data_IF_601004965461
#
_entry.id   IF_601004965461
#
_cell.length_a   1.000
_cell.length_b   1.000
_cell.length_c   1.000
_cell.angle_alpha   90.00
_cell.angle_beta   90.00
_cell.angle_gamma   90.00
#
_symmetry.space_group_name_H-M   'P 1'
#
loop_
_entity.id
_entity.type
_entity.pdbx_description
1 polymer ?
#
# COMPACT_ATOMS: atom_id res chain seq x y z
N UNK A 1 39.17 5.59 -22.17
CA UNK A 1 38.63 6.87 -22.19
C UNK A 1 37.69 7.29 -21.22
N UNK A 2 37.85 7.93 -19.80
CA UNK A 2 37.44 8.08 -18.74
C UNK A 2 36.48 9.29 -18.63
N UNK A 3 35.12 9.13 -19.25
CA UNK A 3 34.48 10.18 -19.11
C UNK A 3 33.76 10.32 -17.95
N UNK A 4 33.97 11.73 -17.39
CA UNK A 4 33.59 12.67 -16.41
C UNK A 4 31.77 12.53 -16.04
N UNK A 5 31.21 11.76 -15.20
CA UNK A 5 30.25 11.66 -14.21
C UNK A 5 29.92 12.60 -13.03
N UNK A 6 30.91 13.60 -12.92
CA UNK A 6 30.68 14.11 -11.76
C UNK A 6 29.99 16.04 -11.60
N UNK A 7 29.21 16.23 -12.73
CA UNK A 7 29.09 17.50 -12.73
C UNK A 7 27.24 17.80 -13.03
N UNK A 8 26.65 17.18 -12.61
CA UNK A 8 24.70 17.75 -12.05
C UNK A 8 24.01 17.15 -10.91
N UNK A 9 24.79 17.31 -9.59
CA UNK A 9 24.09 17.82 -8.31
C UNK A 9 24.08 18.51 -7.61
N UNK A 10 23.50 18.90 -7.82
CA UNK A 10 22.55 20.84 -6.93
C UNK A 10 21.63 20.97 -7.64
N UNK A 11 20.59 20.42 -7.05
CA UNK A 11 19.55 21.33 -7.16
C UNK A 11 18.47 20.31 -6.87
N UNK A 12 18.38 19.62 -5.55
CA UNK A 12 17.30 19.37 -4.64
C UNK A 12 17.73 17.73 -4.10
N UNK A 13 17.53 18.01 -2.70
CA UNK A 13 17.79 16.99 -2.09
C UNK A 13 16.67 15.90 -2.47
N UNK A 14 15.45 15.98 -2.59
CA UNK A 14 14.35 14.85 -3.43
C UNK A 14 14.98 14.07 -4.13
N UNK A 15 14.96 14.75 -5.31
CA UNK A 15 15.63 13.83 -6.41
C UNK A 15 16.80 12.53 -6.15
N UNK A 16 17.47 12.95 -5.44
CA UNK A 16 18.41 11.57 -5.18
C UNK A 16 18.13 10.22 -4.54
N UNK A 17 16.68 10.90 -3.68
CA UNK A 17 15.85 9.85 -2.88
C UNK A 17 15.19 8.60 -4.18
N UNK A 18 15.00 9.26 -5.07
CA UNK A 18 13.83 9.03 -6.00
C UNK A 18 14.91 7.88 -6.92
N UNK A 19 15.64 8.81 -7.47
CA UNK A 19 16.95 7.74 -8.44
C UNK A 19 17.77 6.77 -7.64
N UNK A 20 17.88 7.00 -6.44
CA UNK A 20 18.27 5.45 -5.62
C UNK A 20 17.28 4.31 -5.63
N UNK A 21 16.38 4.67 -5.71
CA UNK A 21 14.87 3.86 -5.65
C UNK A 21 14.99 2.71 -6.70
N UNK A 22 15.26 2.97 -7.95
CA UNK A 22 15.45 2.78 -8.72
C UNK A 22 16.09 1.45 -9.23
N UNK A 23 17.47 2.10 -9.32
CA UNK A 23 18.73 1.32 -9.61
C UNK A 23 18.53 -0.42 -9.28
N UNK A 24 18.07 -0.24 -8.36
CA UNK A 24 18.14 -1.08 -7.04
C UNK A 24 17.22 -2.07 -7.83
N UNK A 25 16.27 -2.08 -8.49
CA UNK A 25 14.98 -2.57 -8.71
C UNK A 25 14.92 -3.96 -9.61
N UNK A 26 16.31 -3.81 -10.22
CA UNK A 26 16.86 -4.13 -11.70
C UNK A 26 17.65 -5.16 -11.38
N UNK A 27 18.65 -5.02 -10.68
CA UNK A 27 20.06 -5.80 -10.18
C UNK A 27 19.87 -7.07 -8.95
N UNK A 28 19.05 -6.71 -8.16
CA UNK A 28 19.18 -7.76 -6.83
C UNK A 28 19.11 -9.42 -7.13
N UNK A 29 19.83 -10.12 -6.77
CA UNK A 29 20.10 -11.54 -6.48
C UNK A 29 19.18 -11.49 -5.48
N UNK A 30 18.14 -12.67 -5.47
CA UNK A 30 17.70 -12.68 -3.83
C UNK A 30 18.49 -13.14 -3.20
N UNK A 31 18.04 -12.57 -2.05
CA UNK A 31 18.82 -12.78 -0.98
C UNK A 31 18.94 -14.23 -0.49
N UNK A 32 19.46 -14.92 -0.13
CA UNK A 32 19.35 -16.04 0.48
C UNK A 32 18.76 -16.21 1.53
N UNK A 33 17.11 -17.35 1.89
CA UNK A 33 16.98 -17.90 2.20
C UNK A 33 16.70 -17.37 3.50
N UNK A 34 15.93 -17.02 4.89
CA UNK A 34 16.53 -17.40 5.73
C UNK A 34 15.88 -18.49 5.94
N UNK A 35 16.60 -19.43 7.16
CA UNK A 35 16.58 -20.83 7.51
C UNK A 35 15.14 -21.18 8.06
N UNK A 36 14.50 -21.97 7.36
CA UNK A 36 12.75 -22.22 7.49
C UNK A 36 12.89 -22.42 9.34
N UNK A 37 12.31 -20.80 9.93
CA UNK A 37 11.93 -21.32 10.75
C UNK A 37 10.71 -22.59 11.00
N UNK A 38 10.75 -23.46 11.08
CA UNK A 38 10.05 -24.67 11.22
C UNK A 38 9.50 -24.88 12.60
N UNK A 39 8.80 -23.31 13.35
CA UNK A 39 7.96 -23.46 14.77
C UNK A 39 6.73 -24.17 13.91
N UNK A 40 6.73 -25.54 14.63
CA UNK A 40 5.53 -26.88 14.50
C UNK A 40 4.32 -25.81 15.44
N UNK A 41 4.42 -25.01 15.66
CA UNK A 41 3.07 -23.86 16.13
C UNK A 41 1.89 -23.91 15.41
N UNK A 42 0.56 -24.66 15.65
CA UNK A 42 -0.69 -24.49 15.03
C UNK A 42 -0.97 -23.37 14.76
N UNK A 43 -1.05 -22.87 13.81
CA UNK A 43 -1.58 -21.06 12.68
C UNK A 43 -2.75 -21.47 14.13
N UNK A 44 -2.59 -19.77 15.28
CA UNK A 44 -3.29 -19.99 16.20
C UNK A 44 -4.98 -19.57 15.63
N UNK A 45 -5.72 -20.50 16.45
CA UNK A 45 -6.83 -20.40 16.03
C UNK A 45 -7.83 -19.41 16.05
N UNK A 46 -7.91 -18.39 15.29
CA UNK A 46 -8.65 -17.19 15.18
C UNK A 46 -10.12 -17.70 14.69
N UNK A 47 -10.82 -18.09 16.03
CA UNK A 47 -11.88 -18.53 16.00
C UNK A 47 -13.28 -17.62 15.78
N UNK A 48 -13.28 -17.41 14.74
CA UNK A 48 -14.15 -16.47 13.78
C UNK A 48 -15.19 -16.96 13.92
N UNK A 49 -16.41 -16.86 14.48
CA UNK A 49 -17.60 -17.43 14.82
C UNK A 49 -18.41 -16.71 13.48
N UNK A 50 -18.41 -18.17 12.42
CA UNK A 50 -19.54 -17.61 11.15
C UNK A 50 -20.72 -18.23 10.94
N UNK A 51 -22.04 -17.15 11.57
CA UNK A 51 -23.00 -17.49 11.18
C UNK A 51 -23.79 -17.84 9.87
N UNK A 52 -23.83 -19.27 9.92
CA UNK A 52 -24.18 -19.92 8.62
C UNK A 52 -25.34 -19.03 7.21
N UNK A 53 -25.59 -17.89 7.45
CA UNK A 53 -26.41 -16.97 6.67
C UNK A 53 -25.72 -15.70 6.08
N UNK A 54 -24.77 -16.42 4.91
CA UNK A 54 -24.15 -15.44 3.75
C UNK A 54 -24.49 -16.00 2.46
N UNK A 55 -25.72 -15.88 1.77
CA UNK A 55 -26.28 -15.80 0.41
C UNK A 55 -25.29 -14.87 -0.08
N UNK A 56 -24.53 -15.38 -1.09
CA UNK A 56 -23.69 -14.25 -1.74
C UNK A 56 -24.17 -12.85 -2.69
N UNK A 57 -24.87 -12.24 -2.09
CA UNK A 57 -25.23 -10.94 -2.60
C UNK A 57 -24.10 -10.20 -2.61
N UNK A 58 -23.09 -9.70 -3.45
CA UNK A 58 -21.83 -8.96 -3.37
C UNK A 58 -22.75 -7.34 -3.26
N UNK A 59 -22.25 -7.13 -1.84
CA UNK A 59 -22.48 -5.46 -1.84
C UNK A 59 -21.39 -5.09 -2.26
N UNK A 60 -21.30 -4.64 -3.96
CA UNK A 60 -20.59 -3.53 -4.21
C UNK A 60 -19.76 -2.52 -3.57
N UNK A 61 -18.85 -2.58 -2.93
CA UNK A 61 -18.24 -1.53 -2.50
C UNK A 61 -18.27 -0.28 -3.55
N UNK A 62 -19.49 1.14 -3.17
CA UNK A 62 -19.07 1.87 -3.97
C UNK A 62 -18.12 2.57 -3.93
N UNK A 63 -16.88 2.64 -4.80
CA UNK A 63 -15.86 3.52 -5.00
C UNK A 63 -16.22 4.64 -5.12
N UNK A 64 -16.60 5.23 -4.32
CA UNK A 64 -16.68 7.41 -4.22
C UNK A 64 -15.30 7.53 -4.78
N UNK A 65 -15.20 7.80 -6.07
CA UNK A 65 -14.25 9.08 -6.71
C UNK A 65 -13.85 10.29 -5.61
N UNK A 66 -13.07 10.37 -4.68
CA UNK A 66 -13.37 12.02 -4.27
C UNK A 66 -11.61 12.61 -4.99
N UNK A 67 -12.60 13.37 -5.64
CA UNK A 67 -11.01 14.52 -6.38
C UNK A 67 -9.76 15.10 -5.19
N UNK A 68 -8.77 14.80 -5.84
CA UNK A 68 -7.76 15.59 -4.83
C UNK A 68 -7.77 16.79 -4.70
N UNK A 69 -8.02 17.37 -3.60
CA UNK A 69 -7.67 18.75 -3.12
C UNK A 69 -6.51 19.64 -4.12
N UNK A 70 -6.23 20.90 -4.46
CA UNK A 70 -5.12 21.60 -5.28
C UNK A 70 -4.39 21.80 -3.76
N UNK A 71 -3.96 20.77 -3.19
CA UNK A 71 -3.03 20.55 -2.21
C UNK A 71 -1.44 22.01 -2.40
N UNK A 72 -1.41 22.47 -3.78
CA UNK A 72 -0.39 23.60 -3.51
C UNK A 72 -1.09 25.04 -3.77
N UNK A 73 -2.23 24.92 -4.08
CA UNK A 73 -2.83 26.12 -3.37
C UNK A 73 -3.01 26.47 -1.88
N UNK A 74 -2.66 25.57 -1.25
CA UNK A 74 -2.87 25.55 0.45
C UNK A 74 -1.09 26.38 1.16
N UNK A 75 -1.61 27.58 1.17
CA UNK A 75 -0.08 28.08 1.37
C UNK A 75 0.41 27.75 2.96
N UNK A 76 -0.16 27.66 3.63
CA UNK A 76 0.03 26.98 5.16
C UNK A 76 0.41 25.23 4.80
N UNK A 77 1.68 25.05 5.00
CA UNK A 77 2.49 23.92 5.43
C UNK A 77 1.13 23.35 6.22
N UNK A 78 1.31 23.39 7.71
CA UNK A 78 0.18 22.36 8.43
C UNK A 78 -1.47 22.36 7.79
N UNK A 79 -1.74 23.42 7.01
CA UNK A 79 -3.08 23.11 6.88
C UNK A 79 -2.40 21.86 5.74
N UNK A 80 -2.16 22.06 5.13
CA UNK A 80 -1.99 21.46 3.54
C UNK A 80 -1.63 19.89 4.18
N UNK A 81 -0.53 19.51 5.33
CA UNK A 81 -0.90 17.95 5.92
C UNK A 81 -1.35 17.78 6.37
N UNK A 82 -2.70 18.92 7.15
CA UNK A 82 -3.79 17.75 7.71
C UNK A 82 -4.64 17.89 6.33
N UNK A 83 -5.26 18.38 5.40
CA UNK A 83 -5.92 18.33 4.13
C UNK A 83 -5.47 17.26 3.33
N UNK A 84 -3.91 16.98 3.17
CA UNK A 84 -3.75 15.59 2.62
C UNK A 84 -4.17 14.60 3.58
N UNK A 85 -3.97 14.41 4.40
CA UNK A 85 -4.37 13.20 5.37
C UNK A 85 -5.66 13.13 5.58
N UNK A 86 -6.44 13.98 5.68
CA UNK A 86 -7.97 14.01 5.83
C UNK A 86 -8.48 13.20 4.34
N UNK A 87 -8.04 13.44 3.38
CA UNK A 87 -8.10 13.30 1.87
C UNK A 87 -7.60 11.94 1.69
N UNK A 88 -6.47 11.25 2.46
CA UNK A 88 -5.76 9.93 1.37
C UNK A 88 -6.06 8.87 2.58
N UNK A 89 -6.17 9.44 3.90
CA UNK A 89 -6.88 8.80 5.11
C UNK A 89 -8.22 7.38 4.77
N UNK A 90 -9.02 8.53 4.38
CA UNK A 90 -10.21 7.06 4.00
C UNK A 90 -9.85 6.45 2.81
N UNK A 91 -9.50 6.88 1.92
CA UNK A 91 -9.07 5.65 0.65
C UNK A 91 -8.03 4.57 0.93
N UNK A 92 -7.05 5.07 1.81
CA UNK A 92 -6.45 3.82 2.89
C UNK A 92 -6.72 2.94 3.48
N UNK A 93 -7.92 3.33 4.16
CA UNK A 93 -9.08 2.26 5.02
C UNK A 93 -9.95 1.82 4.14
N UNK A 94 -10.40 2.63 3.24
CA UNK A 94 -11.00 1.41 2.21
C UNK A 94 -10.48 0.44 1.59
N UNK A 95 -9.26 0.44 1.01
CA UNK A 95 -8.19 -0.34 0.64
C UNK A 95 -7.93 -1.79 1.60
N UNK A 96 -7.66 -1.36 2.51
CA UNK A 96 -7.17 -1.87 3.66
C UNK A 96 -8.27 -2.65 4.29
N UNK A 97 -10.01 -2.40 4.27
CA UNK A 97 -11.10 -3.44 4.35
C UNK A 97 -11.24 -4.29 3.40
N UNK A 98 -10.80 -3.91 2.10
CA UNK A 98 -11.21 -4.88 0.93
C UNK A 98 -9.76 -6.21 1.48
N UNK A 99 -8.83 -5.32 1.34
CA UNK A 99 -7.84 -6.62 1.58
C UNK A 99 -8.02 -7.68 3.07
N UNK A 100 -8.73 -6.73 4.13
CA UNK A 100 -9.03 -7.95 5.39
C UNK A 100 -9.69 -8.57 4.86
N UNK A 101 -11.02 -8.39 3.90
CA UNK A 101 -12.09 -9.15 3.40
C UNK A 101 -11.30 -10.22 2.87
N UNK A 102 -10.76 -10.20 2.09
CA UNK A 102 -10.29 -11.37 0.86
C UNK A 102 -9.42 -12.21 1.82
N UNK A 103 -8.76 -11.34 2.72
CA UNK A 103 -7.77 -12.49 4.21
C UNK A 103 -8.98 -13.21 4.68
N UNK A 104 -10.04 -12.29 5.32
CA UNK A 104 -11.07 -13.41 6.05
C UNK A 104 -11.52 -14.08 5.22
N UNK A 105 -12.02 -14.04 4.12
CA UNK A 105 -12.51 -15.54 3.31
C UNK A 105 -11.67 -16.22 2.55
N UNK A 106 -10.45 -16.07 2.54
CA UNK A 106 -9.04 -16.81 2.50
C UNK A 106 -8.85 -17.64 3.97
N UNK A 107 -9.10 -17.20 4.85
CA UNK A 107 -9.17 -17.82 6.42
C UNK A 107 -10.04 -18.98 6.50
N UNK A 108 -11.25 -18.43 5.90
CA UNK A 108 -12.38 -19.32 6.07
C UNK A 108 -11.97 -20.53 5.05
N UNK A 109 -11.38 -20.44 3.89
CA UNK A 109 -11.27 -21.57 3.01
C UNK A 109 -9.99 -22.08 3.17
N UNK A 110 -9.18 -21.95 4.31
CA UNK A 110 -8.59 -22.60 4.53
C UNK A 110 -8.96 -23.42 6.08
N UNK A 111 -10.22 -23.31 6.43
CA UNK A 111 -11.10 -24.63 7.67
C UNK A 111 -11.49 -25.19 6.98
N UNK A 112 -12.08 -25.00 5.68
CA UNK A 112 -12.71 -26.05 4.77
C UNK A 112 -11.51 -26.81 4.25
N UNK A 113 -10.97 -26.37 3.56
CA UNK A 113 -9.37 -26.97 3.36
C UNK A 113 -8.92 -28.18 4.39
N UNK A 114 -8.96 -28.05 5.39
CA UNK A 114 -8.44 -28.96 6.57
C UNK A 114 -9.43 -29.98 6.80
N UNK A 115 -10.76 -30.24 6.35
CA UNK A 115 -11.63 -31.08 6.43
C UNK A 115 -12.18 -31.56 5.06
N UNK A 116 -11.44 -31.09 3.93
CA UNK A 116 -11.35 -31.58 2.20
C UNK A 116 -12.60 -31.23 1.79
N UNK A 117 -13.20 -30.14 2.19
CA UNK A 117 -14.97 -29.63 1.55
C UNK A 117 -14.60 -28.33 0.73
N UNK A 118 -13.47 -28.52 0.29
CA UNK A 118 -13.23 -27.23 -0.81
C UNK A 118 -14.24 -27.39 -1.97
N UNK A 119 -15.03 -26.58 -2.40
CA UNK A 119 -15.85 -26.37 -3.69
C UNK A 119 -14.92 -25.89 -5.15
N UNK A 120 -15.06 -26.41 -6.05
CA UNK A 120 -14.79 -25.85 -7.43
C UNK A 120 -14.30 -24.44 -7.69
N UNK A 121 -15.41 -23.94 -7.04
CA UNK A 121 -15.51 -22.62 -6.99
C UNK A 121 -14.68 -22.08 -6.18
N UNK A 122 -14.63 -22.03 -4.83
CA UNK A 122 -13.57 -21.79 -4.32
C UNK A 122 -12.35 -22.19 -4.29
N UNK A 123 -11.65 -23.38 -4.98
CA UNK A 123 -10.48 -23.59 -5.94
C UNK A 123 -9.98 -22.88 -6.53
N UNK A 124 -10.64 -22.11 -7.25
CA UNK A 124 -10.42 -21.60 -8.59
C UNK A 124 -10.53 -19.90 -8.31
N UNK A 125 -11.34 -19.62 -7.29
CA UNK A 125 -11.50 -18.19 -6.20
C UNK A 125 -9.88 -18.03 -5.67
N UNK A 126 -9.36 -19.29 -5.06
CA UNK A 126 -7.67 -19.49 -4.31
C UNK A 126 -6.58 -19.24 -5.47
N UNK A 127 -6.98 -20.18 -6.26
CA UNK A 127 -5.78 -20.11 -7.82
C UNK A 127 -5.62 -18.28 -7.99
N UNK A 128 -7.00 -17.71 -8.21
CA UNK A 128 -6.80 -16.53 -9.24
C UNK A 128 -6.64 -15.55 -7.71
N UNK A 129 -6.17 -15.77 -6.66
CA UNK A 129 -6.20 -14.86 -5.28
C UNK A 129 -4.45 -15.22 -5.13
N UNK A 130 -3.97 -16.24 -5.58
CA UNK A 130 -2.50 -16.83 -5.29
C UNK A 130 -1.89 -16.05 -6.58
N UNK A 131 -2.27 -16.19 -7.81
CA UNK A 131 -1.72 -15.10 -8.96
C UNK A 131 -1.88 -13.79 -8.70
N UNK A 132 -2.54 -13.11 -8.09
CA UNK A 132 -2.74 -11.95 -8.28
C UNK A 132 -1.85 -11.85 -7.13
N UNK A 133 -1.30 -12.52 -5.80
CA UNK A 133 -0.57 -12.40 -4.88
C UNK A 133 1.16 -13.13 -4.90
N UNK A 134 0.99 -13.37 -6.38
CA UNK A 134 2.25 -14.11 -6.59
C UNK A 134 2.78 -15.12 -5.30
N UNK A 135 1.42 -16.39 -5.49
CA UNK A 135 1.82 -16.88 -4.69
C UNK A 135 1.64 -18.60 -5.37
N UNK A 136 2.75 -19.14 -4.96
CA UNK A 136 2.68 -20.67 -6.39
C UNK A 136 1.84 -21.85 -5.61
N UNK A 137 0.72 -22.32 -6.49
CA UNK A 137 0.11 -23.53 -6.00
C UNK A 137 0.61 -24.78 -6.29
N UNK A 138 1.37 -25.14 -5.65
CA UNK A 138 2.56 -26.34 -5.43
C UNK A 138 2.01 -27.60 -5.98
N UNK A 139 2.99 -28.44 -6.21
CA UNK A 139 2.51 -29.70 -7.26
C UNK A 139 1.65 -30.36 -6.04
N UNK A 140 1.42 -30.17 -4.62
CA UNK A 140 0.59 -30.59 -3.43
C UNK A 140 -1.12 -30.12 -3.32
N UNK A 141 -0.98 -28.46 -4.11
CA UNK A 141 -2.27 -28.02 -4.37
C UNK A 141 -1.68 -27.00 -3.21
N UNK A 142 -3.55 -27.07 -2.37
CA UNK A 142 -3.50 -25.81 -1.12
C UNK A 142 -2.46 -26.71 -0.03
N UNK A 143 -1.63 -26.97 0.02
CA UNK A 143 -0.42 -27.34 1.80
C UNK A 143 -0.44 -26.36 2.14
N UNK A 144 0.30 -26.36 3.39
CA UNK A 144 0.19 -25.91 4.90
C UNK A 144 1.48 -24.60 3.67
N UNK A 145 2.35 -24.81 3.27
CA UNK A 145 3.41 -23.92 2.64
C UNK A 145 2.62 -22.46 1.96
N UNK A 146 1.10 -23.32 1.07
CA UNK A 146 0.52 -22.62 0.19
C UNK A 146 -0.24 -21.23 1.36
N UNK A 147 -0.74 -21.96 2.28
CA UNK A 147 -1.36 -21.25 2.96
C UNK A 147 -0.65 -20.13 4.09
N UNK A 148 0.24 -20.88 4.46
CA UNK A 148 1.47 -19.69 5.14
C UNK A 148 1.61 -18.38 4.39
N UNK A 149 1.91 -18.87 2.52
CA UNK A 149 2.44 -17.86 2.09
C UNK A 149 1.43 -17.14 1.32
N UNK A 150 0.09 -17.35 1.06
CA UNK A 150 -0.80 -16.55 0.90
C UNK A 150 -0.96 -15.95 1.94
N UNK A 151 -1.38 -16.36 3.06
CA UNK A 151 -1.49 -15.21 4.99
C UNK A 151 -0.66 -14.29 4.75
N UNK A 152 0.92 -14.93 4.52
CA UNK A 152 1.83 -13.75 4.68
C UNK A 152 1.71 -12.32 3.70
N UNK A 153 1.06 -12.31 2.79
CA UNK A 153 0.80 -11.73 1.35
C UNK A 153 -0.62 -10.82 1.13
N UNK A 154 -1.96 -11.91 2.10
CA UNK A 154 -2.88 -10.93 1.61
C UNK A 154 -2.99 -10.15 2.87
N UNK A 155 -3.06 -8.85 3.44
CA UNK A 155 -3.44 -8.78 4.58
C UNK A 155 -3.24 -7.04 4.35
N UNK A 156 -3.57 -5.94 5.60
CA UNK A 156 -3.71 -4.74 5.55
C UNK A 156 -2.40 -4.43 5.78
N UNK A 157 -2.47 -3.11 5.48
CA UNK A 157 -0.82 -2.33 5.56
C UNK A 157 -1.29 -1.01 6.84
N UNK A 158 -0.32 -1.12 7.23
CA UNK A 158 -0.77 -0.06 8.38
C UNK A 158 -0.93 1.50 8.03
N UNK A 159 -2.14 2.26 8.00
CA UNK A 159 -2.05 3.41 7.96
C UNK A 159 -1.08 4.10 7.46
N UNK A 160 -0.39 4.30 8.83
CA UNK A 160 0.80 5.25 9.41
C UNK A 160 1.66 5.28 8.22
N UNK A 161 2.36 3.86 7.70
CA UNK A 161 3.61 3.61 6.89
C UNK A 161 2.83 4.09 5.83
N UNK A 162 1.58 3.87 4.98
CA UNK A 162 1.08 3.97 3.59
C UNK A 162 0.81 5.74 3.68
N UNK A 163 0.38 6.66 4.42
CA UNK A 163 0.51 7.76 4.55
C UNK A 163 1.78 8.85 4.60
N UNK A 164 2.61 8.05 5.23
CA UNK A 164 4.43 8.26 5.64
C UNK A 164 4.54 8.77 4.27
N UNK A 165 4.78 7.41 3.00
CA UNK A 165 5.54 7.19 2.06
C UNK A 165 4.45 7.90 1.06
N UNK A 166 3.37 7.85 0.90
CA UNK A 166 2.85 8.79 0.23
C UNK A 166 2.59 10.08 0.33
N UNK A 167 2.85 11.27 1.04
CA UNK A 167 3.11 12.16 2.02
C UNK A 167 4.82 12.63 1.37
N UNK A 168 5.90 11.88 1.92
CA UNK A 168 7.61 11.80 0.97
C UNK A 168 7.32 11.64 -0.54
N UNK A 169 7.02 10.66 -0.85
CA UNK A 169 7.11 10.91 -2.42
C UNK A 169 6.17 11.68 -3.54
N UNK A 170 4.89 11.94 -2.95
CA UNK A 170 4.33 12.81 -3.87
C UNK A 170 4.78 14.85 -3.01
N UNK A 171 5.52 14.77 -1.93
CA UNK A 171 5.52 16.25 -1.27
C UNK A 171 4.66 17.02 -1.29
N UNK A 172 3.23 15.48 -0.13
CA UNK A 172 2.19 16.15 0.34
C UNK A 172 1.14 16.42 -0.54
N UNK A 173 1.18 15.63 -1.73
CA UNK A 173 0.18 16.08 -2.89
C UNK A 173 0.59 16.82 -3.72
N UNK A 174 1.57 17.61 -3.86
CA UNK A 174 2.12 18.83 -4.66
C UNK A 174 2.81 18.29 -5.72
N UNK A 175 3.63 17.26 -5.87
CA UNK A 175 4.36 16.99 -6.90
C UNK A 175 3.29 17.08 -8.31
N UNK A 176 3.94 17.23 -9.30
CA UNK A 176 3.67 17.23 -10.69
C UNK A 176 3.38 15.14 -10.72
N UNK A 177 3.55 14.65 -10.30
CA UNK A 177 3.05 12.81 -10.52
C UNK A 177 1.95 12.80 -10.07
N UNK A 178 2.10 13.34 -8.87
CA UNK A 178 0.55 13.65 -7.77
C UNK A 178 -0.39 13.95 -8.61
N UNK A 179 -0.51 15.30 -9.54
CA UNK A 179 -1.56 16.19 -10.04
C UNK A 179 -1.13 14.78 -11.54
N UNK A 180 -0.56 15.10 -12.04
CA UNK A 180 -0.81 14.88 -13.87
C UNK A 180 -1.39 13.22 -14.10
N UNK A 181 -0.39 12.11 -13.35
CA UNK A 181 -0.68 10.94 -13.34
C UNK A 181 -0.91 10.26 -11.73
N UNK A 182 -1.86 10.81 -10.82
CA UNK A 182 -2.55 10.15 -9.57
C UNK A 182 -1.46 9.14 -9.16
N UNK A 183 0.11 9.50 -9.00
CA UNK A 183 0.97 8.55 -8.65
C UNK A 183 1.61 9.65 -7.72
N UNK A 184 1.07 8.53 -6.08
CA UNK A 184 1.31 9.03 -4.94
C UNK A 184 2.62 8.48 -4.19
N UNK A 185 3.19 7.53 -5.03
CA UNK A 185 4.30 6.65 -4.06
C UNK A 185 5.51 6.70 -4.87
N UNK A 186 5.56 7.83 -6.38
CA UNK A 186 7.16 6.99 -7.33
C UNK A 186 6.99 6.21 -7.86
N UNK A 187 5.69 5.63 -7.96
CA UNK A 187 6.17 4.32 -8.60
C UNK A 187 6.54 3.86 -10.45
N UNK A 188 7.57 3.38 -10.20
CA UNK A 188 7.55 3.50 -12.23
C UNK A 188 7.33 2.21 -13.21
N UNK A 189 7.31 2.25 -13.92
CA UNK A 189 6.81 1.95 -15.36
C UNK A 189 7.68 1.14 -16.49
N UNK A 190 7.79 -0.22 -16.52
CA UNK A 190 8.77 -0.15 -17.48
C UNK A 190 8.73 -0.75 -19.15
N UNK A 191 7.24 -0.23 -19.50
CA UNK A 191 6.95 -0.16 -20.42
C UNK A 191 6.79 0.90 -21.21
N UNK A 192 6.96 1.49 -22.72
CA UNK A 192 7.10 2.96 -23.07
C UNK A 192 5.79 3.34 -23.66
N UNK A 193 5.50 4.27 -22.89
CA UNK A 193 3.87 4.85 -23.34
C UNK A 193 3.35 4.45 -21.84
N UNK A 194 3.61 3.98 -21.12
CA UNK A 194 2.83 3.54 -19.72
C UNK A 194 2.90 4.49 -18.75
N UNK A 195 3.55 6.08 -18.70
CA UNK A 195 3.23 6.73 -18.02
C UNK A 195 3.99 8.20 -18.14
N UNK A 196 4.75 9.11 -17.01
CA UNK A 196 4.95 10.09 -17.40
C UNK A 196 6.67 9.83 -17.57
N UNK A 197 7.60 10.30 -18.45
CA UNK A 197 8.80 10.33 -18.67
C UNK A 197 9.57 10.91 -17.70
N UNK A 198 10.55 10.39 -17.35
CA UNK A 198 11.40 10.96 -16.71
C UNK A 198 12.40 12.38 -17.15
N UNK A 199 12.37 13.31 -16.51
CA UNK A 199 13.20 14.63 -16.48
C UNK A 199 14.44 14.24 -16.53
N UNK A 200 15.32 13.94 -18.28
CA UNK A 200 16.90 14.18 -18.43
C UNK A 200 17.15 12.59 -18.05
N UNK A 201 16.17 11.20 -18.83
CA UNK A 201 16.57 10.27 -18.77
C UNK A 201 15.40 8.86 -18.85
N UNK A 202 16.03 7.79 -19.52
CA UNK A 202 15.26 6.84 -20.31
C UNK A 202 14.36 5.96 -18.81
N UNK A 203 13.00 5.97 -18.98
CA UNK A 203 12.26 5.52 -17.93
C UNK A 203 10.65 6.49 -17.74
N UNK A 204 9.62 5.77 -17.62
CA UNK A 204 8.86 6.76 -17.00
C UNK A 204 8.22 6.47 -15.73
N UNK A 205 7.75 7.15 -14.65
CA UNK A 205 6.77 6.91 -14.12
C UNK A 205 5.42 6.48 -14.35
N UNK A 206 4.68 5.29 -13.76
CA UNK A 206 3.34 4.58 -14.08
C UNK A 206 2.07 5.83 -14.37
N UNK A 207 1.69 6.17 -14.53
CA UNK A 207 -0.09 6.64 -14.69
C UNK A 207 -0.85 6.01 -14.13
N UNK A 208 -2.07 6.37 -13.38
CA UNK A 208 -2.69 5.85 -12.71
C UNK A 208 -4.28 6.33 -13.16
N UNK A 209 -5.24 5.63 -13.36
CA UNK A 209 -6.28 6.29 -13.84
C UNK A 209 -7.12 7.09 -12.25
N UNK A 210 -6.75 6.75 -10.95
CA UNK A 210 -7.18 7.40 -10.39
C UNK A 210 -6.47 7.27 -8.96
N UNK A 211 -6.10 7.65 -8.00
CA UNK A 211 -5.64 7.94 -6.54
C UNK A 211 -6.06 6.08 -5.68
N UNK A 212 -7.23 5.15 -6.07
CA UNK A 212 -7.43 4.12 -5.55
C UNK A 212 -6.46 3.47 -6.61
N UNK A 213 -6.37 3.43 -7.38
CA UNK A 213 -5.59 2.85 -8.28
C UNK A 213 -3.96 2.42 -7.97
N UNK A 214 -3.50 3.90 -7.64
CA UNK A 214 -1.72 3.85 -6.92
C UNK A 214 -1.74 3.23 -5.41
N UNK A 215 -2.89 3.48 -4.53
CA UNK A 215 -2.71 3.04 -3.31
C UNK A 215 -3.02 1.56 -3.57
N UNK A 216 -4.31 0.61 -4.22
CA UNK A 216 -3.94 -0.28 -4.24
C UNK A 216 -3.11 -1.13 -4.84
N UNK A 217 -2.07 -0.59 -6.03
CA UNK A 217 -1.19 -0.72 -6.32
C UNK A 217 0.28 -0.95 -5.47
N UNK A 218 0.32 0.05 -4.96
CA UNK A 218 1.48 0.36 -4.24
C UNK A 218 1.04 -0.70 -2.62
N UNK A 219 -0.19 -0.63 -2.03
CA UNK A 219 -0.34 -2.18 -1.17
C UNK A 219 -0.20 -3.62 -1.43
N UNK A 220 -0.42 -3.63 -2.81
CA UNK A 220 0.03 -4.93 -3.42
C UNK A 220 1.59 -4.84 -3.66
N UNK A 221 2.32 -3.76 -4.20
CA UNK A 221 3.67 -4.13 -4.04
C UNK A 221 4.65 -4.41 -2.43
N UNK A 222 3.97 -4.15 -1.71
CA UNK A 222 4.29 -4.32 -0.25
C UNK A 222 4.12 -5.74 0.38
N UNK A 223 2.53 -6.18 -0.25
CA UNK A 223 2.24 -7.20 -0.35
C UNK A 223 2.91 -8.77 -0.81
N UNK A 224 3.62 -8.37 -2.20
CA UNK A 224 3.87 -9.15 -2.94
C UNK A 224 5.42 -8.90 -3.10
N UNK A 225 6.22 -7.95 -2.71
CA UNK A 225 7.88 -8.07 -3.36
C UNK A 225 8.47 -8.62 -2.59
N UNK A 226 9.57 -8.76 -2.86
CA UNK A 226 11.30 -9.46 -2.30
C UNK A 226 11.73 -8.85 -0.99
N UNK A 227 11.30 -7.12 -1.40
CA UNK A 227 12.15 -5.64 -0.68
C UNK A 227 11.60 -5.80 0.61
N UNK A 228 9.75 -6.27 0.49
CA UNK A 228 9.37 -6.11 1.71
C UNK A 228 9.05 -7.11 2.81
N UNK A 229 9.87 -8.32 2.53
CA UNK A 229 9.33 -9.41 2.65
C UNK A 229 9.23 -9.78 4.40
N UNK A 230 10.67 -8.68 5.27
CA UNK A 230 11.01 -8.21 6.59
C UNK A 230 9.26 -7.43 7.14
N UNK A 231 8.78 -6.63 6.79
CA UNK A 231 7.94 -6.18 6.67
C UNK A 231 6.51 -7.00 6.73
N UNK A 232 6.22 -8.14 5.77
CA UNK A 232 5.50 -8.60 6.26
C UNK A 232 5.39 -9.95 7.44
N UNK A 233 6.73 -9.97 7.43
CA UNK A 233 7.36 -10.82 8.60
C UNK A 233 6.80 -10.23 9.76
N UNK A 234 7.27 -9.06 9.88
CA UNK A 234 6.83 -8.28 11.50
C UNK A 234 5.61 -8.04 11.63
N UNK A 235 4.43 -7.73 10.29
CA UNK A 235 3.25 -7.34 10.60
C UNK A 235 2.57 -9.01 11.34
N UNK A 236 2.94 -9.99 10.49
CA UNK A 236 2.80 -11.68 11.37
C UNK A 236 3.03 -11.84 12.41
N UNK A 237 3.89 -11.42 13.01
CA UNK A 237 4.43 -11.30 14.61
C UNK A 237 3.37 -10.75 14.85
N UNK A 238 3.23 -9.27 14.96
CA UNK A 238 2.11 -8.68 15.65
C UNK A 238 0.64 -9.56 15.12
N UNK A 239 0.17 -10.36 14.51
CA UNK A 239 -1.16 -10.77 14.28
C UNK A 239 -0.82 -11.98 14.94
N UNK A 240 0.13 -13.02 15.29
CA UNK A 240 0.29 -14.05 16.35
C UNK A 240 0.26 -13.51 17.55
N UNK A 241 0.56 -12.40 17.61
CA UNK A 241 0.38 -12.12 19.59
C UNK A 241 -0.33 -11.15 19.70
N UNK A 242 -1.83 -11.05 18.83
CA UNK A 242 -3.23 -10.62 19.02
C UNK A 242 -2.71 -8.55 19.02
N UNK A 243 -1.65 -8.15 18.51
CA UNK A 243 -1.16 -7.19 18.43
C UNK A 243 -1.79 -6.39 17.44
N UNK A 244 -2.03 -5.27 17.07
CA UNK A 244 -2.31 -4.42 15.78
C UNK A 244 -0.75 -3.83 15.62
N UNK A 245 -0.60 -4.57 13.94
CA UNK A 245 0.48 -4.09 13.01
C UNK A 245 0.79 -2.54 13.19
N UNK A 246 2.40 -2.36 13.91
CA UNK A 246 2.63 -1.05 13.86
C UNK A 246 2.96 -0.68 12.27
N UNK A 247 3.18 0.54 11.63
CA UNK A 247 3.73 1.40 10.82
C UNK A 247 4.94 1.44 10.91
N UNK A 248 5.32 2.25 12.26
CA UNK A 248 7.02 2.50 12.45
C UNK A 248 7.42 1.36 13.01
N UNK A 249 7.00 0.18 13.40
CA UNK A 249 7.76 -1.47 13.21
C UNK A 249 7.89 -1.99 12.13
N UNK A 250 6.86 -1.77 11.02
CA UNK A 250 7.40 -2.26 9.81
C UNK A 250 8.34 -1.31 9.07
N UNK A 251 8.22 0.06 9.04
CA UNK A 251 9.40 0.99 8.40
C UNK A 251 10.39 1.02 9.15
N UNK A 252 10.62 0.43 10.17
CA UNK A 252 12.44 -0.37 10.89
C UNK A 252 12.57 -1.35 9.98
N UNK A 253 11.86 -2.29 9.03
CA UNK A 253 12.08 -3.28 8.60
C UNK A 253 12.66 -2.81 7.01
N UNK A 254 12.27 -1.71 6.82
CA UNK A 254 13.08 -1.40 5.11
C UNK A 254 14.22 -1.09 4.80
N UNK A 255 15.53 -1.59 5.93
CA UNK A 255 16.72 -1.08 5.73
C UNK A 255 17.28 -1.52 4.37
N UNK A 256 16.69 -2.59 3.94
CA UNK A 256 17.21 -2.44 2.16
C UNK A 256 16.48 -2.09 1.15
N UNK A 257 15.24 -1.12 1.65
CA UNK A 257 14.66 -0.63 0.62
C UNK A 257 15.27 0.43 -0.26
N UNK A 258 15.88 1.37 0.83
CA UNK A 258 16.75 2.30 0.05
C UNK A 258 18.23 2.02 0.22
N UNK A 259 19.29 2.50 -0.35
CA UNK A 259 20.78 2.87 -0.63
C UNK A 259 21.08 3.52 0.42
N UNK A 260 20.16 4.58 0.90
CA UNK A 260 20.05 5.78 2.02
C UNK A 260 20.27 5.10 3.66
N UNK A 261 19.96 3.18 3.41
CA UNK A 261 19.80 2.25 4.81
C UNK A 261 18.80 3.01 5.83
N UNK A 262 19.79 3.44 7.03
CA UNK A 262 19.21 3.82 8.19
C UNK A 262 18.86 5.16 7.80
N UNK A 263 19.15 5.91 7.36
CA UNK A 263 18.72 7.17 7.34
C UNK A 263 17.35 7.80 6.60
N UNK A 264 16.86 6.58 5.71
CA UNK A 264 15.80 6.62 4.95
C UNK A 264 14.43 6.23 6.02
N UNK A 265 15.01 5.18 6.94
CA UNK A 265 14.21 4.81 7.90
C UNK A 265 13.94 6.08 9.23
N UNK A 266 15.06 6.69 9.90
CA UNK A 266 14.84 7.62 10.70
C UNK A 266 14.16 8.76 10.05
N UNK A 267 14.53 9.12 8.96
CA UNK A 267 13.27 10.50 8.31
C UNK A 267 11.85 9.54 7.67
N UNK A 268 11.93 8.43 7.54
CA UNK A 268 9.90 7.99 7.97
C UNK A 268 9.64 8.08 8.97
N UNK A 269 10.83 7.94 10.47
CA UNK A 269 10.10 7.72 11.62
C UNK A 269 9.89 8.77 11.97
N UNK A 270 10.74 10.03 11.43
CA UNK A 270 10.65 11.46 11.94
C UNK A 270 8.89 12.16 11.36
N UNK A 271 8.63 11.63 10.42
CA UNK A 271 7.73 11.79 9.57
C UNK A 271 6.67 11.62 10.29
N UNK A 272 5.91 10.01 10.82
CA UNK A 272 5.25 9.71 11.22
C UNK A 272 5.06 10.21 12.76
N UNK A 273 6.45 10.60 13.59
CA UNK A 273 5.99 10.86 15.08
C UNK A 273 5.81 12.31 15.07
N UNK A 274 6.57 13.35 13.76
CA UNK A 274 6.11 14.90 14.24
C UNK A 274 4.85 14.88 13.98
N UNK A 275 4.17 14.14 12.63
CA UNK A 275 2.71 14.51 12.03
C UNK A 275 1.35 13.48 12.96
N UNK A 276 2.14 12.77 13.92
CA UNK A 276 1.17 11.83 14.63
C UNK A 276 0.44 10.28 13.71
N UNK A 277 1.32 9.99 12.59
CA UNK A 277 0.53 9.34 12.07
C UNK A 277 0.32 7.91 12.33
N UNK A 278 1.49 7.69 13.12
CA UNK A 278 0.95 6.54 14.28
C UNK A 278 -0.52 6.22 14.64
N UNK A 279 -0.94 7.62 15.11
CA UNK A 279 -2.27 7.52 16.00
C UNK A 279 -3.61 6.33 15.25
N UNK A 280 -3.27 6.70 14.16
CA UNK A 280 -4.07 6.08 12.69
C UNK A 280 -4.13 4.12 12.15
N UNK A 281 -3.31 4.07 12.93
CA UNK A 281 -2.74 2.55 13.16
C UNK A 281 -3.75 1.63 14.13
N UNK A 282 -4.36 0.51 13.56
CA UNK A 282 -5.64 0.39 14.44
C UNK A 282 -6.35 1.15 14.79
N UNK A 283 -6.95 2.37 14.31
CA UNK A 283 -8.49 2.75 14.78
C UNK A 283 -9.39 2.38 13.98
N UNK A 284 -10.32 2.40 14.46
CA UNK A 284 -11.85 2.10 13.61
C UNK A 284 -12.39 3.57 12.54
N UNK A 285 -11.39 3.41 11.56
CA UNK A 285 -12.09 4.76 10.74
C UNK A 285 -12.98 4.67 10.01
N UNK A 286 -13.50 5.30 9.92
CA UNK A 286 -14.80 5.64 9.37
C UNK A 286 -14.57 5.36 8.00
N UNK A 287 -15.24 4.39 7.08
CA UNK A 287 -15.73 4.01 6.17
C UNK A 287 -16.67 4.70 5.19
N UNK A 288 -17.24 5.27 5.77
CA UNK A 288 -18.12 6.57 5.03
C UNK A 288 -17.68 7.83 5.44
N UNK A 289 -17.67 8.65 4.16
CA UNK A 289 -17.21 10.47 4.16
C UNK A 289 -18.71 10.54 3.60
N UNK A 290 -19.25 10.78 4.55
CA UNK A 290 -20.33 11.92 4.64
C UNK A 290 -19.95 13.41 3.95
N UNK A 291 -20.13 13.58 2.58
CA UNK A 291 -20.01 14.59 2.09
C UNK A 291 -20.73 15.93 2.37
N UNK A 292 -20.90 16.33 3.30
CA UNK A 292 -21.56 17.24 3.40
C UNK A 292 -21.97 18.70 2.62
N UNK A 293 -23.18 18.08 1.94
CA UNK A 293 -23.20 19.51 0.89
C UNK A 293 -23.34 20.14 1.19
N UNK A 294 -22.37 21.16 1.17
CA UNK A 294 -22.41 22.40 1.50
C UNK A 294 -23.18 23.32 0.00
N UNK A 295 -24.10 24.31 0.79
CA UNK A 295 -25.01 24.58 -0.66
C UNK A 295 -24.28 25.19 -1.32
N UNK A 296 -24.29 25.11 -2.50
CA UNK A 296 -23.52 25.68 -3.82
C UNK A 296 -23.96 27.21 -3.33
N UNK A 297 -22.99 28.17 -3.56
CA UNK A 297 -23.51 29.70 -3.53
C UNK A 297 -23.99 30.24 -4.45
N UNK A 298 -25.46 30.74 -3.75
CA UNK A 298 -26.02 31.27 -4.74
C UNK A 298 -25.58 32.28 -5.47
N UNK A 299 -25.95 32.27 -7.27
CA UNK A 299 -25.66 33.25 -7.85
C UNK A 299 -26.51 34.18 -7.66
N UNK A 300 -26.52 35.27 -7.14
CA UNK A 300 -27.43 36.65 -6.83
C UNK A 300 -26.95 36.94 -8.40
N UNK A 301 -28.19 37.00 -9.16
CA UNK A 301 -28.09 37.69 -10.07
C UNK A 301 -28.54 39.38 -9.81
N UNK A 302 -27.30 40.39 -9.90
CA UNK A 302 -27.13 41.80 -10.19
C UNK A 302 -28.07 41.94 -11.07
N UNK A 303 -29.33 42.89 -11.22
CA UNK A 303 -29.53 43.80 -11.87
C UNK A 303 -29.20 44.75 -12.92
N UNK A 304 -29.31 44.11 -14.09
CA UNK A 304 -29.02 45.07 -15.47
C UNK A 304 -29.56 46.98 -15.09
N UNK A 305 -28.42 47.74 -15.00
CA UNK A 305 -29.32 49.32 -14.85
C UNK A 305 -28.62 49.74 -16.51
#
# INVERSE_FOLDING_TARGET
MKSCWSCWFSASPYLGVMLALCAWWLSWPEPPQPPAIISSEPIAQETLRFDEADTDEGAGLQVTLIPAPNFSAISLSDDRKQSFIAWLLPLIAQENARLLELRRKAVHYYGLSQQNRLSLAQKEWLVSLATDYEVNVGAKGFDLSFWQNLLHRVDAIPPSLVLTQAAVESGWGTSRLAKDAHNFFGIMCFKPGCGVPFDGGPGEFRRFTGVNDSIAFYMRIINTKGAYRAARAERMRHRLIGDVPSGMALAKTLLNYSELGSRYIDFLLKIMRENKLDEYDGADLPMTIEVNDAPAPSLQSEPVK
#
